data_IF_035268124031
#
_entry.id   IF_035268124031
#
_cell.length_a   1.000
_cell.length_b   1.000
_cell.length_c   1.000
_cell.angle_alpha   90.00
_cell.angle_beta   90.00
_cell.angle_gamma   90.00
#
_symmetry.space_group_name_H-M   'P 1'
#
loop_
_entity.id
_entity.type
_entity.pdbx_description
1 polymer ?
#
# COMPACT_ATOMS: atom_id res chain seq x y z
N UNK A 1 9.14 -8.34 -36.67
CA UNK A 1 7.66 -8.84 -36.41
C UNK A 1 7.43 -10.09 -35.75
N UNK A 2 7.26 -9.77 -34.60
CA UNK A 2 6.97 -10.98 -33.09
C UNK A 2 5.68 -12.05 -34.02
N UNK A 3 6.22 -13.29 -33.48
CA UNK A 3 5.08 -14.40 -34.14
C UNK A 3 3.69 -14.39 -33.27
N UNK A 4 2.75 -13.76 -33.92
CA UNK A 4 1.21 -14.00 -33.38
C UNK A 4 1.22 -14.78 -31.71
N UNK A 5 1.43 -15.88 -32.02
CA UNK A 5 1.63 -16.92 -30.60
C UNK A 5 2.37 -15.73 -29.68
N UNK A 6 3.38 -15.22 -29.59
CA UNK A 6 4.14 -14.74 -28.48
C UNK A 6 3.71 -13.32 -27.93
N UNK A 7 2.95 -12.74 -28.47
CA UNK A 7 2.09 -11.61 -28.28
C UNK A 7 0.57 -12.35 -27.22
N UNK A 8 0.40 -13.09 -28.05
CA UNK A 8 -0.77 -13.75 -27.44
C UNK A 8 -0.35 -14.49 -25.55
N UNK A 9 0.61 -14.94 -25.78
CA UNK A 9 1.06 -15.62 -24.49
C UNK A 9 1.78 -14.75 -23.73
N UNK A 10 1.99 -13.31 -23.90
CA UNK A 10 2.61 -12.30 -23.49
C UNK A 10 1.48 -11.71 -22.37
N UNK A 11 -0.33 -11.48 -23.40
CA UNK A 11 -1.19 -10.87 -23.24
C UNK A 11 -1.64 -11.55 -21.70
N UNK A 12 -1.46 -13.24 -22.02
CA UNK A 12 -2.05 -13.84 -21.07
C UNK A 12 -0.95 -14.36 -19.25
N UNK A 13 -0.09 -14.12 -19.54
CA UNK A 13 1.09 -14.23 -18.52
C UNK A 13 0.65 -12.39 -17.76
N UNK A 14 0.57 -11.24 -18.63
CA UNK A 14 0.01 -10.16 -17.92
C UNK A 14 -1.20 -10.22 -16.93
N UNK A 15 -2.21 -11.13 -17.45
CA UNK A 15 -3.76 -11.13 -16.90
C UNK A 15 -3.51 -11.99 -15.99
N UNK A 16 -3.19 -13.02 -15.45
CA UNK A 16 -2.49 -14.05 -14.86
C UNK A 16 -1.95 -13.38 -13.77
N UNK A 17 -0.77 -12.21 -14.04
CA UNK A 17 -0.54 -11.86 -13.03
C UNK A 17 -1.04 -11.10 -12.02
N UNK A 18 -1.53 -9.88 -13.23
CA UNK A 18 -2.60 -8.83 -12.26
C UNK A 18 -3.40 -9.63 -11.52
N UNK A 19 -4.16 -10.44 -11.39
CA UNK A 19 -5.40 -11.47 -11.40
C UNK A 19 -4.62 -11.81 -9.60
N UNK A 20 -2.95 -12.82 -9.69
CA UNK A 20 -2.43 -12.91 -8.50
C UNK A 20 -2.41 -11.84 -7.43
N UNK A 21 -1.31 -10.68 -8.30
CA UNK A 21 -1.19 -9.72 -7.31
C UNK A 21 -2.51 -9.18 -6.93
N UNK A 22 -3.99 -8.94 -7.61
CA UNK A 22 -5.08 -8.31 -6.84
C UNK A 22 -5.15 -9.31 -5.93
N UNK A 23 -5.46 -10.58 -6.03
CA UNK A 23 -5.67 -11.25 -4.99
C UNK A 23 -5.15 -11.24 -3.63
N UNK A 24 -3.60 -11.08 -3.65
CA UNK A 24 -2.68 -11.07 -2.68
C UNK A 24 -3.19 -9.97 -1.46
N UNK A 25 -3.04 -8.39 -2.82
CA UNK A 25 -3.73 -7.17 -2.06
C UNK A 25 -4.71 -7.53 -1.36
N UNK A 26 -5.89 -8.25 -1.70
CA UNK A 26 -7.42 -8.20 -1.17
C UNK A 26 -7.06 -8.87 0.14
N UNK A 27 -6.48 -10.35 0.19
CA UNK A 27 -5.77 -11.12 1.16
C UNK A 27 -5.31 -9.88 2.36
N UNK A 28 -4.40 -9.47 1.76
CA UNK A 28 -3.54 -8.54 2.89
C UNK A 28 -4.61 -7.34 3.43
N UNK A 29 -5.47 -6.96 2.86
CA UNK A 29 -6.61 -5.90 3.56
C UNK A 29 -7.56 -6.64 3.91
N UNK A 30 -7.88 -7.97 4.22
CA UNK A 30 -8.76 -8.36 5.06
C UNK A 30 -8.03 -8.95 6.02
N UNK A 31 -6.78 -9.03 6.06
CA UNK A 31 -5.80 -9.29 6.96
C UNK A 31 -5.55 -7.96 7.95
N UNK A 32 -5.67 -6.82 7.32
CA UNK A 32 -5.63 -5.68 8.08
C UNK A 32 -6.41 -5.18 8.43
N UNK A 33 -7.54 -5.29 8.31
CA UNK A 33 -9.14 -5.49 8.81
C UNK A 33 -9.29 -6.00 10.18
N UNK A 34 -8.60 -7.83 10.02
CA UNK A 34 -8.76 -8.36 11.05
C UNK A 34 -8.02 -7.58 12.14
N UNK A 35 -6.87 -7.36 11.80
CA UNK A 35 -5.81 -6.46 12.78
C UNK A 35 -6.62 -5.31 13.34
N UNK A 36 -7.16 -4.52 12.79
CA UNK A 36 -8.02 -3.72 13.10
C UNK A 36 -9.10 -3.72 14.11
N UNK A 37 -9.79 -4.60 14.08
CA UNK A 37 -10.66 -5.20 14.28
C UNK A 37 -10.00 -5.94 15.81
N UNK A 38 -9.30 -6.64 15.83
CA UNK A 38 -8.05 -7.05 17.00
C UNK A 38 -7.42 -5.49 18.11
N UNK A 39 -6.71 -4.91 17.60
CA UNK A 39 -6.54 -3.73 17.94
C UNK A 39 -7.72 -2.81 19.02
N UNK A 40 -8.84 -2.78 19.00
CA UNK A 40 -10.07 -2.51 19.53
C UNK A 40 -9.97 -2.86 21.34
N UNK A 41 -9.68 -4.07 21.67
CA UNK A 41 -9.38 -4.81 22.71
C UNK A 41 -8.31 -4.16 23.52
N UNK A 42 -7.16 -3.65 22.97
CA UNK A 42 -5.66 -3.37 23.34
C UNK A 42 -5.44 -1.92 22.94
N UNK A 43 -6.48 -0.75 22.31
CA UNK A 43 -6.14 0.27 22.08
C UNK A 43 -4.82 0.89 22.30
N UNK A 44 -5.22 1.13 23.88
CA UNK A 44 -4.57 2.27 24.95
C UNK A 44 -3.05 1.93 24.74
N UNK A 45 -2.98 0.64 25.06
CA UNK A 45 -1.61 -0.02 25.18
C UNK A 45 -1.34 -0.05 23.31
N UNK A 46 -1.60 0.06 22.74
CA UNK A 46 -0.86 -0.15 21.32
C UNK A 46 -0.40 1.48 20.40
N UNK A 47 -1.42 2.33 21.30
CA UNK A 47 -1.22 3.76 21.05
C UNK A 47 0.30 3.89 21.90
N UNK A 48 0.65 3.93 23.49
CA UNK A 48 1.84 3.88 24.32
C UNK A 48 2.78 3.26 23.51
N UNK A 49 2.87 2.03 23.34
CA UNK A 49 3.94 0.91 22.51
C UNK A 49 4.16 1.08 20.87
N UNK A 50 3.88 2.14 20.61
CA UNK A 50 3.38 2.11 19.02
C UNK A 50 4.44 2.05 18.21
N UNK A 51 5.38 2.19 19.04
CA UNK A 51 7.19 2.59 17.97
C UNK A 51 7.48 1.13 18.36
N UNK A 52 7.12 0.06 19.38
CA UNK A 52 7.30 -1.57 19.49
C UNK A 52 6.57 -1.84 17.95
N UNK A 53 5.47 -1.54 17.85
CA UNK A 53 4.08 -2.47 16.82
C UNK A 53 4.56 -2.00 15.91
N UNK A 54 4.91 -0.73 15.12
CA UNK A 54 6.08 -0.20 14.03
C UNK A 54 7.36 -1.08 14.01
N UNK A 55 7.90 -1.02 14.77
CA UNK A 55 9.33 -1.88 14.25
C UNK A 55 8.95 -3.08 14.05
N UNK A 56 8.37 -4.03 14.96
CA UNK A 56 7.13 -5.77 14.87
C UNK A 56 6.67 -5.82 13.31
N UNK A 57 6.25 -4.30 12.94
CA UNK A 57 5.42 -4.62 11.28
C UNK A 57 6.61 -3.93 10.68
N UNK A 58 8.06 -3.32 10.55
CA UNK A 58 8.95 -3.54 9.93
C UNK A 58 9.86 -4.07 9.53
N UNK A 59 10.15 -5.10 10.70
CA UNK A 59 10.70 -5.99 10.63
C UNK A 59 10.28 -7.34 9.96
N UNK A 60 8.81 -7.56 10.16
CA UNK A 60 8.10 -8.60 9.07
C UNK A 60 8.15 -8.21 7.82
N UNK A 61 8.01 -6.91 7.65
CA UNK A 61 8.36 -6.55 6.06
C UNK A 61 9.50 -7.07 5.63
N UNK A 62 10.77 -6.53 6.33
CA UNK A 62 12.02 -7.10 5.79
C UNK A 62 12.35 -8.51 5.78
N UNK A 63 11.55 -9.16 6.79
CA UNK A 63 11.57 -10.62 6.89
C UNK A 63 11.00 -11.49 5.83
N UNK A 64 9.83 -10.45 5.74
CA UNK A 64 9.24 -11.13 4.03
C UNK A 64 10.18 -11.03 2.78
N UNK A 65 10.61 -9.89 2.62
CA UNK A 65 11.14 -9.80 1.52
C UNK A 65 12.85 -10.70 1.46
N UNK A 66 13.32 -10.77 2.51
CA UNK A 66 14.20 -11.94 2.38
C UNK A 66 13.80 -13.31 1.98
N UNK A 67 12.82 -13.65 2.99
CA UNK A 67 12.49 -15.27 2.89
C UNK A 67 11.87 -15.18 1.45
N UNK A 68 11.62 -14.44 0.48
CA UNK A 68 11.42 -14.10 -0.85
C UNK A 68 12.59 -14.71 -1.68
N UNK A 69 13.15 -13.53 -1.68
CA UNK A 69 14.54 -13.35 -1.88
C UNK A 69 15.52 -15.23 -1.70
N UNK A 70 15.12 -15.62 -1.16
CA UNK A 70 15.74 -16.94 -0.37
C UNK A 70 15.16 -17.84 -1.13
N UNK A 71 13.89 -17.71 -1.95
CA UNK A 71 13.26 -19.19 -2.22
C UNK A 71 12.02 -19.71 -1.11
N UNK A 72 12.07 -18.83 -0.16
CA UNK A 72 11.19 -19.57 0.78
C UNK A 72 9.89 -18.93 0.65
N UNK A 73 9.04 -19.58 -0.26
CA UNK A 73 7.80 -18.93 -0.77
C UNK A 73 6.75 -18.90 0.43
N UNK A 74 6.88 -20.40 0.82
CA UNK A 74 5.62 -20.53 2.10
C UNK A 74 6.02 -19.66 3.44
N UNK A 75 7.36 -19.85 3.46
CA UNK A 75 7.63 -18.83 4.88
C UNK A 75 7.20 -16.97 4.54
N UNK A 76 7.76 -16.93 3.12
CA UNK A 76 7.05 -15.41 3.13
C UNK A 76 5.99 -15.09 3.17
N UNK A 77 5.27 -15.59 2.51
CA UNK A 77 3.20 -15.84 2.79
C UNK A 77 2.91 -15.72 3.76
N UNK A 78 3.48 -16.85 5.10
CA UNK A 78 3.39 -16.80 6.28
C UNK A 78 3.70 -15.37 6.74
N UNK A 79 4.78 -14.90 6.62
CA UNK A 79 5.15 -13.33 7.19
C UNK A 79 4.23 -12.59 7.03
N UNK A 80 3.91 -12.61 5.48
CA UNK A 80 3.65 -11.50 4.46
C UNK A 80 1.73 -11.22 5.48
N UNK A 81 1.27 -12.55 5.74
CA UNK A 81 0.17 -12.99 6.31
C UNK A 81 0.53 -12.07 7.52
N UNK A 82 1.23 -12.66 8.48
CA UNK A 82 2.05 -11.71 9.77
C UNK A 82 1.90 -10.41 10.13
N UNK A 83 2.38 -9.82 9.40
CA UNK A 83 2.82 -8.20 8.57
C UNK A 83 1.63 -7.90 8.36
N UNK A 84 0.94 -8.01 7.96
CA UNK A 84 -0.58 -7.76 7.38
C UNK A 84 -1.32 -6.94 8.36
N UNK A 85 -1.62 -8.34 9.24
CA UNK A 85 -2.50 -8.21 10.68
C UNK A 85 -1.70 -7.38 11.93
N UNK A 86 -0.23 -7.46 11.76
CA UNK A 86 0.33 -6.34 12.38
C UNK A 86 0.48 -4.84 12.22
N UNK A 87 0.18 -4.71 10.84
CA UNK A 87 0.08 -3.25 10.49
C UNK A 87 -1.71 -2.85 10.42
N UNK A 88 -2.39 -3.59 10.77
CA UNK A 88 -3.76 -3.49 11.36
C UNK A 88 -4.27 -3.19 12.72
N UNK A 89 -3.11 -4.19 13.27
CA UNK A 89 -2.91 -3.36 14.97
C UNK A 89 -2.25 -1.91 14.87
N UNK A 90 -1.38 -1.67 14.19
CA UNK A 90 -1.06 -0.06 13.91
C UNK A 90 -1.77 0.53 13.86
N UNK A 91 -2.15 0.49 12.79
CA UNK A 91 -2.88 1.82 11.95
C UNK A 91 -4.75 1.64 12.66
N UNK A 92 -5.17 0.51 13.68
CA UNK A 92 -6.07 0.21 14.40
C UNK A 92 -6.60 1.19 15.10
N UNK A 93 -5.91 1.51 15.74
CA UNK A 93 -6.35 2.58 16.67
C UNK A 93 -6.60 3.85 16.23
N UNK A 94 -6.42 4.57 15.30
CA UNK A 94 -6.37 5.63 14.60
C UNK A 94 -7.78 5.40 13.75
N UNK A 95 -8.26 4.39 13.02
CA UNK A 95 -9.13 4.22 12.38
C UNK A 95 -10.13 4.27 13.31
N UNK A 96 -10.36 3.52 14.40
CA UNK A 96 -11.00 3.10 15.16
C UNK A 96 -11.61 4.79 15.91
N UNK A 97 -10.58 5.85 16.23
CA UNK A 97 -11.03 6.85 16.76
C UNK A 97 -11.31 7.72 15.35
N UNK A 98 -11.63 7.58 14.13
CA UNK A 98 -12.70 8.34 13.42
C UNK A 98 -13.34 7.12 13.39
N UNK A 99 -13.18 5.85 13.64
CA UNK A 99 -15.14 5.61 13.31
C UNK A 99 -15.89 6.30 14.46
N UNK A 100 -15.26 6.32 15.81
CA UNK A 100 -16.23 6.79 16.82
C UNK A 100 -16.65 8.23 16.46
N UNK A 101 -15.74 9.39 15.99
CA UNK A 101 -15.40 10.38 15.76
C UNK A 101 -16.52 10.87 14.61
N UNK A 102 -16.66 10.07 13.47
CA UNK A 102 -16.87 10.39 12.54
C UNK A 102 -17.08 9.02 11.06
N UNK A 103 -18.36 8.38 11.25
CA UNK A 103 -18.21 7.16 10.87
C UNK A 103 -18.08 7.13 9.07
N UNK A 104 -18.65 8.02 8.75
CA UNK A 104 -18.69 8.22 7.35
C UNK A 104 -17.33 8.30 6.57
N UNK A 105 -16.42 9.36 7.57
CA UNK A 105 -15.21 9.75 7.08
C UNK A 105 -14.66 8.28 6.67
N UNK A 106 -14.39 7.21 7.29
CA UNK A 106 -13.21 5.73 7.25
C UNK A 106 -14.10 5.04 6.04
N UNK A 107 -15.66 5.10 5.67
CA UNK A 107 -15.87 4.66 4.50
C UNK A 107 -15.80 5.29 2.82
N UNK A 108 -16.05 7.09 3.27
CA UNK A 108 -15.50 8.08 2.06
C UNK A 108 -13.86 7.90 1.94
N UNK A 109 -12.87 7.66 2.55
CA UNK A 109 -11.44 7.46 2.42
C UNK A 109 -11.19 6.22 1.56
N UNK A 110 -12.25 5.34 2.14
CA UNK A 110 -11.79 3.85 1.98
C UNK A 110 -12.63 3.51 0.00
N UNK A 111 -13.74 4.55 0.06
CA UNK A 111 -14.14 4.52 -1.57
C UNK A 111 -13.02 5.07 -2.48
N UNK A 112 -12.15 6.55 -1.63
CA UNK A 112 -11.76 7.31 -2.77
C UNK A 112 -10.33 6.47 -2.93
N UNK A 113 -10.03 6.02 -2.31
CA UNK A 113 -8.45 4.93 -2.41
C UNK A 113 -9.10 3.92 -3.30
N UNK A 114 -10.09 2.86 -3.26
CA UNK A 114 -10.31 2.44 -4.36
C UNK A 114 -10.49 2.90 -6.11
N UNK A 115 -11.38 3.76 -5.37
CA UNK A 115 -12.03 5.02 -6.95
C UNK A 115 -10.46 5.24 -7.72
N UNK A 116 -8.85 5.70 -6.81
CA UNK A 116 -7.67 6.11 -7.06
C UNK A 116 -6.90 4.61 -7.46
N UNK A 117 -7.24 3.42 -7.37
CA UNK A 117 -6.58 2.42 -7.76
C UNK A 117 -7.36 1.87 -8.90
N UNK A 118 -8.40 1.74 -8.95
CA UNK A 118 -9.09 1.36 -9.98
C UNK A 118 -9.13 2.54 -11.08
N UNK A 119 -8.86 4.23 -11.11
CA UNK A 119 -8.42 4.33 -12.06
C UNK A 119 -6.88 4.56 -12.60
N UNK A 120 -6.25 4.46 -11.70
CA UNK A 120 -4.53 4.25 -11.73
C UNK A 120 -4.68 3.00 -13.02
N UNK A 121 -4.86 1.78 -12.39
CA UNK A 121 -5.23 0.60 -12.92
C UNK A 121 -5.36 0.47 -14.29
N UNK A 122 -6.86 1.22 -14.68
CA UNK A 122 -7.86 1.45 -15.86
C UNK A 122 -6.45 2.04 -16.98
N UNK A 123 -6.07 3.38 -16.38
CA UNK A 123 -4.78 4.53 -17.16
C UNK A 123 -4.04 3.38 -17.83
N UNK A 124 -3.41 2.55 -16.86
CA UNK A 124 -2.19 1.75 -17.09
C UNK A 124 -2.58 0.77 -18.03
N UNK A 125 -3.35 0.35 -17.69
CA UNK A 125 -4.01 -1.18 -18.48
C UNK A 125 -4.26 -0.45 -20.03
N UNK A 126 -5.00 0.28 -20.08
CA UNK A 126 -5.95 0.76 -21.47
C UNK A 126 -4.62 1.98 -22.20
N UNK A 127 -3.54 2.01 -21.56
CA UNK A 127 -3.27 3.15 -22.44
C UNK A 127 -1.63 2.42 -22.56
N UNK A 128 -0.63 3.33 -23.71
CA UNK A 128 1.29 2.62 -23.97
C UNK A 128 1.95 3.69 -22.91
N UNK A 129 1.54 4.11 -21.64
CA UNK A 129 1.86 4.42 -20.49
C UNK A 129 3.73 3.91 -20.42
N UNK A 130 4.83 4.69 -20.47
CA UNK A 130 5.89 4.19 -19.83
C UNK A 130 6.36 5.29 -18.83
N UNK A 131 6.59 4.61 -17.76
CA UNK A 131 6.56 5.06 -16.45
C UNK A 131 8.36 4.74 -16.12
N UNK A 132 9.08 4.08 -16.65
CA UNK A 132 10.68 3.21 -16.69
C UNK A 132 11.55 4.33 -15.74
N UNK A 133 11.57 5.31 -16.00
CA UNK A 133 12.10 6.83 -15.58
C UNK A 133 11.78 7.11 -14.22
N UNK A 134 10.38 7.31 -13.80
CA UNK A 134 9.74 7.84 -12.75
C UNK A 134 10.10 7.09 -11.52
N UNK A 135 10.70 6.08 -11.68
CA UNK A 135 10.32 5.69 -10.10
C UNK A 135 11.72 6.19 -9.23
N UNK A 136 13.00 6.52 -9.28
CA UNK A 136 13.95 7.76 -9.23
C UNK A 136 13.13 8.61 -8.83
N UNK A 137 12.25 9.58 -9.02
CA UNK A 137 11.60 10.86 -9.00
C UNK A 137 10.68 10.52 -7.59
N UNK A 138 9.88 9.71 -8.07
CA UNK A 138 8.55 9.31 -7.18
C UNK A 138 9.25 8.80 -5.47
N UNK A 139 10.63 8.14 -5.98
CA UNK A 139 11.41 7.32 -4.56
C UNK A 139 12.00 8.93 -3.87
N UNK A 140 12.86 9.65 -4.69
CA UNK A 140 12.71 10.58 -4.23
C UNK A 140 11.84 11.82 -3.41
N UNK A 141 10.62 11.43 -3.69
CA UNK A 141 9.59 12.58 -3.32
C UNK A 141 9.42 11.96 -2.00
N UNK A 142 9.15 10.50 -2.09
CA UNK A 142 8.81 9.59 -0.85
C UNK A 142 9.94 9.88 0.08
N UNK A 143 10.75 9.82 0.12
CA UNK A 143 11.80 10.60 0.70
C UNK A 143 11.96 11.62 1.64
N UNK A 144 11.22 12.51 0.61
CA UNK A 144 11.11 13.89 1.29
C UNK A 144 9.97 13.88 1.69
N UNK A 145 8.72 13.06 1.78
CA UNK A 145 7.58 13.63 2.21
C UNK A 145 7.87 12.77 3.74
N UNK A 146 8.73 11.40 4.08
CA UNK A 146 9.23 10.65 5.21
C UNK A 146 9.69 11.86 6.13
N UNK A 147 11.17 12.50 5.31
CA UNK A 147 11.91 13.31 5.81
C UNK A 147 11.18 14.59 6.78
N UNK A 148 9.97 15.21 6.17
CA UNK A 148 8.67 15.66 6.36
C UNK A 148 7.47 15.62 8.07
N UNK A 149 7.40 13.70 7.48
CA UNK A 149 6.75 13.14 8.66
C UNK A 149 7.61 13.00 9.77
N UNK A 150 8.75 12.77 9.61
CA UNK A 150 9.53 12.87 10.68
C UNK A 150 9.66 14.04 11.41
N UNK A 151 9.90 15.27 10.73
CA UNK A 151 10.37 16.33 11.03
C UNK A 151 8.76 17.23 12.02
N UNK A 152 7.63 16.35 11.49
CA UNK A 152 6.44 17.03 11.98
C UNK A 152 6.39 16.26 13.72
N UNK A 153 7.30 15.50 13.70
CA UNK A 153 6.87 14.94 15.12
C UNK A 153 7.82 15.74 16.43
N UNK A 154 9.10 16.59 16.02
CA UNK A 154 9.49 17.77 16.45
C UNK A 154 9.30 19.19 16.36
N UNK A 155 8.57 19.33 15.08
CA UNK A 155 7.73 20.68 14.73
C UNK A 155 6.66 20.45 14.48
N UNK A 156 5.89 21.33 15.19
CA UNK A 156 4.89 21.60 15.12
C UNK A 156 4.13 22.21 14.33
N UNK A 157 3.40 22.17 12.83
CA UNK A 157 3.19 22.52 11.74
C UNK A 157 1.63 21.44 11.37
N UNK A 158 1.67 22.83 10.38
CA UNK A 158 -0.31 22.58 9.57
C UNK A 158 0.09 21.17 8.68
N UNK A 159 0.06 20.02 9.09
CA UNK A 159 0.11 19.06 8.18
C UNK A 159 -1.01 18.63 7.19
N UNK A 160 -1.43 19.87 6.41
CA UNK A 160 -2.15 19.68 5.76
C UNK A 160 -1.76 19.42 4.13
N UNK A 161 -0.38 20.21 4.11
CA UNK A 161 0.77 20.53 2.99
C UNK A 161 0.98 19.11 2.50
N UNK A 162 1.65 18.57 3.82
CA UNK A 162 2.63 17.38 4.05
C UNK A 162 1.73 16.31 3.18
N UNK A 163 -0.21 16.18 3.82
CA UNK A 163 -0.80 15.44 3.50
C UNK A 163 -1.12 15.41 2.15
N UNK A 164 -1.37 16.66 1.72
CA UNK A 164 -1.79 16.63 0.39
C UNK A 164 -0.42 16.53 -0.42
N UNK A 165 1.12 16.80 -0.21
CA UNK A 165 2.10 16.42 -1.20
C UNK A 165 1.74 14.71 -0.98
N UNK A 166 2.16 14.40 0.14
CA UNK A 166 2.47 12.77 0.07
C UNK A 166 1.21 12.18 -0.29
N UNK A 167 -0.45 12.61 -0.66
CA UNK A 167 -1.33 11.82 -1.49
C UNK A 167 -0.87 11.86 -2.97
N UNK A 168 -0.53 13.06 -3.37
CA UNK A 168 0.37 13.19 -4.62
C UNK A 168 0.68 12.14 -5.09
N UNK A 169 2.24 12.32 -4.16
CA UNK A 169 3.53 10.77 -4.31
C UNK A 169 3.06 9.64 -4.35
N UNK A 170 1.99 8.84 -3.45
CA UNK A 170 1.25 7.85 -3.43
C UNK A 170 0.63 7.87 -4.70
N UNK A 171 -0.77 8.71 -4.91
CA UNK A 171 -1.44 8.43 -6.13
C UNK A 171 -0.19 8.30 -7.78
N UNK A 172 1.31 8.67 -7.78
CA UNK A 172 2.12 8.67 -8.81
C UNK A 172 2.54 7.27 -8.46
N UNK A 173 3.15 6.70 -7.29
CA UNK A 173 3.40 5.49 -7.23
C UNK A 173 2.77 4.27 -7.47
N UNK A 174 1.24 4.26 -7.31
CA UNK A 174 0.56 3.46 -7.29
C UNK A 174 0.27 3.27 -8.59
N UNK A 175 0.28 4.49 -9.38
CA UNK A 175 0.35 4.35 -10.94
C UNK A 175 1.76 3.53 -11.24
N UNK A 176 2.82 3.99 -10.97
CA UNK A 176 4.16 3.30 -11.38
C UNK A 176 4.38 1.70 -10.67
N UNK A 177 3.18 1.71 -9.71
CA UNK A 177 3.23 -0.02 -9.16
C UNK A 177 2.32 -0.65 -10.32
N UNK A 178 1.08 -0.15 -10.36
CA UNK A 178 0.47 -0.89 -11.60
C UNK A 178 1.15 -1.22 -13.19
N UNK A 179 2.36 -0.37 -13.24
CA UNK A 179 2.76 0.00 -14.74
C UNK A 179 3.83 -1.17 -14.50
N UNK A 180 4.48 -1.00 -13.24
CA UNK A 180 5.71 -2.33 -12.79
C UNK A 180 5.04 -4.00 -13.13
N UNK A 181 3.55 -4.14 -12.35
CA UNK A 181 2.64 -5.64 -12.89
C UNK A 181 2.71 -5.47 -14.13
N UNK A 182 2.21 -4.39 -15.06
CA UNK A 182 2.13 -4.97 -16.34
C UNK A 182 3.12 -4.93 -16.91
N UNK A 183 4.55 -4.17 -16.64
CA UNK A 183 5.86 -4.52 -17.35
C UNK A 183 6.47 -6.04 -16.98
N UNK A 184 5.98 -6.72 -16.08
CA UNK A 184 7.12 -7.90 -16.06
C UNK A 184 6.58 -8.88 -17.52
N UNK A 185 7.96 -9.80 -17.45
CA UNK A 185 7.74 -10.82 -18.46
C UNK A 185 7.88 -11.86 -17.97
N UNK A 186 7.45 -12.87 -19.05
CA UNK A 186 7.01 -14.34 -19.04
C UNK A 186 8.07 -14.93 -18.09
N UNK A 187 7.95 -15.37 -16.65
CA UNK A 187 9.54 -16.11 -15.68
C UNK A 187 9.12 -14.97 -15.00
N UNK A 188 9.52 -13.82 -14.82
CA UNK A 188 9.30 -13.25 -13.26
C UNK A 188 7.72 -13.50 -12.32
N UNK A 189 8.28 -13.93 -11.65
CA UNK A 189 7.05 -14.63 -10.58
C UNK A 189 7.05 -14.06 -8.88
N UNK A 190 7.24 -12.63 -9.06
CA UNK A 190 7.38 -11.33 -8.23
C UNK A 190 5.77 -11.02 -7.83
N UNK A 191 5.00 -11.76 -8.21
CA UNK A 191 3.54 -11.75 -8.04
C UNK A 191 3.44 -11.00 -6.14
N UNK A 192 4.11 -11.82 -5.37
CA UNK A 192 3.64 -11.18 -3.58
C UNK A 192 4.29 -9.69 -3.47
N UNK A 193 5.75 -9.72 -4.16
CA UNK A 193 6.55 -8.58 -4.20
C UNK A 193 5.51 -7.23 -4.99
N UNK A 194 5.38 -7.65 -5.85
CA UNK A 194 4.04 -6.58 -6.30
C UNK A 194 2.98 -5.99 -5.67
N UNK A 195 2.19 -7.32 -5.28
CA UNK A 195 1.24 -7.32 -4.15
C UNK A 195 1.51 -6.37 -2.93
N UNK A 196 2.89 -6.42 -2.34
CA UNK A 196 3.54 -5.54 -1.04
C UNK A 196 3.48 -4.14 -1.24
N UNK A 197 3.87 -4.13 -2.82
CA UNK A 197 4.09 -2.70 -2.98
C UNK A 197 2.48 -2.22 -3.19
N UNK A 198 1.46 -2.25 -4.09
CA UNK A 198 0.47 -2.13 -4.35
C UNK A 198 -0.58 -2.02 -2.51
N UNK A 199 -0.42 -2.87 -1.73
CA UNK A 199 -0.70 -2.63 -0.59
C UNK A 199 0.07 -1.61 0.32
N UNK A 200 1.19 -1.40 0.07
CA UNK A 200 1.87 -0.50 1.12
C UNK A 200 1.12 1.27 0.90
N UNK A 201 0.90 0.74 -1.12
CA UNK A 201 0.21 2.06 -1.33
C UNK A 201 -1.18 2.46 -1.18
N UNK A 202 -1.95 1.31 -1.21
CA UNK A 202 -3.28 1.75 -0.97
C UNK A 202 -3.65 1.67 1.00
N UNK A 203 -2.77 1.11 1.90
CA UNK A 203 -2.81 2.12 2.80
C UNK A 203 -2.27 3.07 3.75
N UNK A 204 -1.41 3.72 2.48
CA UNK A 204 -0.83 5.02 2.79
C UNK A 204 -2.01 6.03 1.84
N UNK A 205 -2.22 5.58 1.18
CA UNK A 205 -3.51 6.50 0.51
C UNK A 205 -5.05 6.58 1.15
N UNK A 206 -5.05 5.33 2.01
CA UNK A 206 -6.38 5.32 3.08
C UNK A 206 -6.09 6.08 3.68
N UNK A 207 -4.91 6.33 4.68
CA UNK A 207 -4.87 6.90 6.00
C UNK A 207 -4.59 8.03 5.41
N UNK A 208 -4.09 8.83 4.28
CA UNK A 208 -4.19 9.80 3.96
C UNK A 208 -5.39 11.20 3.55
N UNK A 209 -6.21 10.02 2.83
CA UNK A 209 -7.55 10.52 1.89
C UNK A 209 -8.24 10.69 4.08
N UNK A 210 -8.23 9.32 4.82
CA UNK A 210 -8.44 9.63 6.13
C UNK A 210 -8.44 10.67 7.10
N UNK A 211 -7.22 11.39 7.28
CA UNK A 211 -6.57 12.26 7.58
C UNK A 211 -7.31 13.97 6.76
N UNK A 212 -7.39 13.66 5.74
CA UNK A 212 -7.95 14.74 4.81
C UNK A 212 -9.28 15.20 4.62
N UNK A 213 -9.90 13.99 4.47
CA UNK A 213 -11.61 14.32 4.74
C UNK A 213 -11.85 14.26 6.15
N UNK A 214 -11.27 13.96 7.29
CA UNK A 214 -11.77 14.03 8.79
C UNK A 214 -11.20 15.53 8.89
N UNK A 215 -10.23 16.02 8.83
CA UNK A 215 -9.89 17.48 8.77
C UNK A 215 -11.18 18.11 8.11
N UNK A 216 -11.62 18.06 6.90
CA UNK A 216 -12.72 18.44 6.02
C UNK A 216 -13.63 18.98 6.74
N UNK A 217 -14.30 17.99 7.55
CA UNK A 217 -15.60 17.89 8.76
C UNK A 217 -15.38 18.03 10.11
N UNK A 218 -14.31 19.04 10.78
CA UNK A 218 -14.10 19.52 11.68
C UNK A 218 -14.03 21.11 11.67
#
# INVERSE_FOLDING_TARGET
MLPHEALQSQVQVERSLLSRVLGWLAVSLVLTTVGVYLSGSYADQLVRLWWLVALAAFGLLIATQFAERSGRHPLAIGLFAAFAVTEGLFIGPLVLAYLQAQPDTVGNALLGTVGIFFVAASIVYMTSLNMAAWGKWLFGALIVGIIGSVAAIFIPFDRLLLDVFLGVVFIGLTFFDFWRVKAQRAGDNDALMLAISLYLDFLNLFLILLRLFGRARN
#
